data_IF_398933042323
#
_entry.id   IF_398933042323
#
_cell.length_a   1.000
_cell.length_b   1.000
_cell.length_c   1.000
_cell.angle_alpha   90.00
_cell.angle_beta   90.00
_cell.angle_gamma   90.00
#
_symmetry.space_group_name_H-M   'P 1'
#
loop_
_entity.id
_entity.type
_entity.pdbx_description
1 polymer ?
#
# COMPACT_ATOMS: atom_id res chain seq x y z
N UNK A 1 -3.80 -4.24 29.62
CA UNK A 1 -3.04 -3.23 29.51
C UNK A 1 -4.17 -2.23 28.87
N UNK A 2 -4.35 -1.23 29.48
CA UNK A 2 -5.59 -0.16 28.56
C UNK A 2 -4.51 0.95 28.12
N UNK A 3 -3.34 1.27 28.65
CA UNK A 3 -2.55 2.22 27.92
C UNK A 3 -0.81 1.65 27.87
N UNK A 4 -1.02 0.90 26.86
CA UNK A 4 0.33 0.48 26.23
C UNK A 4 1.27 1.35 25.73
N UNK A 5 1.09 2.59 25.37
CA UNK A 5 1.91 3.56 24.79
C UNK A 5 2.57 4.55 26.08
N UNK A 6 1.28 4.64 26.73
CA UNK A 6 1.92 5.41 28.17
C UNK A 6 2.68 4.67 28.87
N UNK A 7 2.30 3.45 29.10
CA UNK A 7 3.85 2.18 29.92
C UNK A 7 4.95 1.89 29.29
N UNK A 8 4.85 1.99 28.17
CA UNK A 8 6.45 1.77 27.10
C UNK A 8 7.05 3.56 27.53
N UNK A 9 6.54 4.37 27.19
CA UNK A 9 6.99 5.85 27.26
C UNK A 9 7.46 6.45 29.30
N UNK A 10 7.02 5.39 29.58
CA UNK A 10 7.22 5.67 31.54
C UNK A 10 8.26 4.65 31.84
N UNK A 11 8.70 3.67 31.35
CA UNK A 11 9.62 2.23 31.80
C UNK A 11 10.24 2.71 31.64
N UNK A 12 11.53 2.59 32.49
CA UNK A 12 12.83 2.32 31.97
C UNK A 12 12.95 0.80 31.74
N UNK A 13 13.51 0.12 30.69
CA UNK A 13 13.86 -1.29 30.31
C UNK A 13 14.91 -1.48 29.92
N UNK A 14 15.47 -2.66 30.02
CA UNK A 14 16.97 -3.01 29.84
C UNK A 14 17.67 -2.65 28.49
N UNK A 15 19.02 -2.17 28.39
CA UNK A 15 19.74 -1.54 27.39
C UNK A 15 20.08 -2.61 26.71
N UNK A 16 19.66 -2.78 25.20
CA UNK A 16 20.40 -3.92 24.62
C UNK A 16 21.20 -3.52 23.47
N UNK A 17 21.53 -2.31 23.24
CA UNK A 17 22.71 -1.80 22.75
C UNK A 17 22.25 -0.68 22.09
N UNK A 18 23.07 -0.60 20.78
CA UNK A 18 22.97 -0.14 19.37
C UNK A 18 21.60 0.19 18.30
N UNK A 19 21.25 0.93 18.24
CA UNK A 19 19.76 0.70 17.16
C UNK A 19 20.54 0.14 16.13
N UNK A 20 21.48 0.51 15.58
CA UNK A 20 21.86 0.73 14.23
C UNK A 20 22.64 -1.03 14.48
N UNK A 21 23.03 -1.48 14.97
CA UNK A 21 24.21 -2.41 15.15
C UNK A 21 23.18 -3.48 15.28
N UNK A 22 21.92 -3.46 15.59
CA UNK A 22 20.85 -4.47 15.83
C UNK A 22 19.83 -4.64 14.65
N UNK A 23 19.84 -2.98 14.35
CA UNK A 23 19.33 -3.08 12.93
C UNK A 23 19.72 -3.89 11.50
N UNK A 24 21.24 -3.71 11.55
CA UNK A 24 21.86 -4.22 10.53
C UNK A 24 21.73 -6.02 10.79
N UNK A 25 21.52 -6.88 12.17
CA UNK A 25 21.74 -8.02 12.04
C UNK A 25 20.37 -8.36 11.18
N UNK A 26 21.20 -9.61 10.32
CA UNK A 26 20.25 -10.65 9.97
C UNK A 26 19.41 -11.52 10.95
N UNK A 27 17.80 -11.98 10.08
CA UNK A 27 16.93 -12.57 11.79
C UNK A 27 17.95 -14.13 11.52
N UNK A 28 18.52 -14.45 12.93
CA UNK A 28 19.08 -15.41 13.32
C UNK A 28 19.16 -15.57 15.24
N UNK A 29 19.01 -17.17 15.38
CA UNK A 29 18.34 -16.91 16.60
C UNK A 29 19.30 -16.48 17.67
N UNK A 30 20.72 -16.52 17.27
CA UNK A 30 21.73 -16.16 18.24
C UNK A 30 21.81 -14.73 18.19
N UNK A 31 21.39 -13.81 17.43
CA UNK A 31 21.64 -12.34 17.32
C UNK A 31 20.30 -11.56 17.84
N UNK A 32 20.51 -10.97 18.59
CA UNK A 32 19.14 -9.90 18.44
C UNK A 32 19.06 -9.07 17.32
N UNK A 33 17.86 -9.45 16.84
CA UNK A 33 17.22 -8.33 15.83
C UNK A 33 16.24 -8.10 15.73
N UNK A 34 15.20 -6.97 14.56
CA UNK A 34 13.95 -6.69 15.21
C UNK A 34 12.97 -7.92 14.28
N UNK A 35 12.31 -7.68 14.86
CA UNK A 35 10.50 -8.28 14.52
C UNK A 35 10.22 -7.17 13.49
N UNK A 36 8.59 -7.65 12.91
CA UNK A 36 7.82 -6.47 12.42
C UNK A 36 7.57 -5.55 13.32
N UNK A 37 7.01 -4.21 13.42
CA UNK A 37 6.64 -3.75 14.36
C UNK A 37 5.46 -3.62 14.94
N UNK A 38 4.33 -4.51 13.65
CA UNK A 38 2.86 -4.85 14.04
C UNK A 38 2.82 -6.19 13.75
N UNK A 39 4.00 -6.88 14.37
CA UNK A 39 3.28 -8.51 14.21
C UNK A 39 2.02 -9.07 14.67
N UNK A 40 1.81 -8.62 15.78
CA UNK A 40 0.41 -9.10 16.53
C UNK A 40 -0.41 -8.33 16.32
N UNK A 41 -0.92 -7.72 15.31
CA UNK A 41 -1.73 -7.57 14.97
C UNK A 41 -2.04 -7.61 13.28
N UNK A 42 -3.45 -7.79 12.77
CA UNK A 42 -3.81 -7.35 11.23
C UNK A 42 -3.53 -6.90 10.80
N UNK A 43 -2.81 -6.97 9.68
CA UNK A 43 -2.50 -5.55 8.65
C UNK A 43 -3.15 -5.40 7.84
N UNK A 44 -4.08 -3.62 7.51
CA UNK A 44 -4.89 -3.63 6.93
C UNK A 44 -4.48 -2.48 5.42
N UNK A 45 -4.40 -2.38 4.47
CA UNK A 45 -4.29 -1.42 3.83
C UNK A 45 -5.28 -0.76 2.83
N UNK A 46 -5.54 0.39 2.27
CA UNK A 46 -6.23 1.08 1.85
C UNK A 46 -5.90 1.81 0.37
N UNK A 47 -6.84 1.19 -0.64
CA UNK A 47 -6.39 1.67 -2.26
C UNK A 47 -5.76 2.66 -2.26
N UNK A 48 -4.81 3.52 -3.13
CA UNK A 48 -4.60 4.81 -3.59
C UNK A 48 -5.20 5.68 -4.09
N UNK A 49 -6.31 7.04 -3.95
CA UNK A 49 -7.04 7.87 -4.10
C UNK A 49 -6.09 8.72 -5.59
N UNK A 50 -4.53 8.88 -5.61
CA UNK A 50 -3.83 9.19 -6.40
C UNK A 50 -4.27 8.90 -8.28
N UNK A 51 -5.51 10.15 -8.73
CA UNK A 51 -5.49 9.78 -10.38
C UNK A 51 -4.36 9.66 -11.24
N UNK A 52 -2.64 10.21 -10.74
CA UNK A 52 -1.70 9.46 -11.55
C UNK A 52 -1.67 8.22 -11.74
N UNK A 53 -1.32 7.66 -10.57
CA UNK A 53 -1.33 6.01 -10.05
C UNK A 53 -2.15 5.54 -10.45
N UNK A 54 -3.71 5.58 -10.53
CA UNK A 54 -4.72 5.13 -11.15
C UNK A 54 -4.64 4.77 -13.11
N UNK A 55 -3.99 6.01 -13.51
CA UNK A 55 -3.63 5.81 -14.62
C UNK A 55 -2.88 4.50 -15.47
N UNK A 56 -1.41 5.06 -14.49
CA UNK A 56 -0.27 4.47 -14.58
C UNK A 56 -0.73 2.87 -14.20
N UNK A 57 -1.48 2.09 -13.17
CA UNK A 57 -1.88 0.72 -12.85
C UNK A 57 -2.95 0.49 -14.36
N UNK A 58 -3.48 1.07 -14.93
CA UNK A 58 -4.39 1.37 -16.18
C UNK A 58 -3.88 0.88 -17.05
N UNK A 59 -2.31 1.57 -17.54
CA UNK A 59 -2.00 1.17 -18.29
C UNK A 59 -0.99 0.17 -18.35
N UNK A 60 -0.59 -0.51 -17.14
CA UNK A 60 0.08 -1.24 -17.01
C UNK A 60 -0.56 -2.99 -16.90
N UNK A 61 -1.74 -2.78 -16.68
CA UNK A 61 -2.74 -3.83 -16.65
C UNK A 61 -2.91 -4.11 -18.53
N UNK A 62 -3.56 -3.27 -18.64
CA UNK A 62 -3.94 -3.32 -20.29
C UNK A 62 -2.90 -3.38 -21.41
N UNK A 63 -1.55 -3.00 -20.75
CA UNK A 63 0.14 -3.20 -21.50
C UNK A 63 0.41 -4.63 -21.44
N UNK A 64 -0.22 -5.61 -20.18
CA UNK A 64 0.29 -6.81 -19.84
C UNK A 64 1.69 -6.94 -20.53
N UNK A 65 2.73 -5.87 -19.65
CA UNK A 65 4.41 -5.63 -19.93
C UNK A 65 4.79 -5.46 -21.37
N UNK A 66 4.01 -5.06 -22.32
CA UNK A 66 4.34 -4.95 -23.64
C UNK A 66 4.52 -2.98 -23.70
N UNK A 67 5.61 -2.65 -24.09
CA UNK A 67 5.58 -1.07 -23.63
C UNK A 67 5.18 -0.02 -25.16
N UNK A 68 4.82 -1.10 -25.94
CA UNK A 68 4.15 -0.06 -27.38
C UNK A 68 2.88 -0.26 -27.09
N UNK A 69 2.22 -0.80 -26.69
CA UNK A 69 1.08 -1.05 -25.77
C UNK A 69 0.76 -0.31 -24.89
N UNK A 70 1.44 0.16 -24.38
CA UNK A 70 1.16 1.10 -23.39
C UNK A 70 1.41 2.76 -23.22
N UNK A 71 2.30 2.76 -24.45
CA UNK A 71 2.56 4.25 -24.63
C UNK A 71 0.88 4.50 -25.85
N UNK A 72 0.38 3.78 -26.56
CA UNK A 72 -1.01 3.52 -27.30
C UNK A 72 -1.80 3.98 -26.43
N UNK A 73 -1.92 3.25 -25.16
CA UNK A 73 -2.94 3.27 -23.93
C UNK A 73 -2.88 5.03 -23.52
N UNK A 74 -1.46 4.95 -23.28
CA UNK A 74 -1.46 6.56 -22.67
C UNK A 74 -2.00 6.86 -23.29
N UNK A 75 -2.04 7.59 -24.91
CA UNK A 75 -2.57 8.42 -25.85
C UNK A 75 -3.73 8.54 -26.08
N UNK A 76 -4.40 7.46 -25.70
CA UNK A 76 -5.76 7.61 -25.86
C UNK A 76 -6.26 7.78 -24.49
N UNK A 77 -5.78 7.61 -23.13
CA UNK A 77 -6.97 8.04 -21.86
C UNK A 77 -6.37 9.45 -21.91
N UNK A 78 -4.67 10.02 -21.54
CA UNK A 78 -4.18 11.31 -21.76
C UNK A 78 -5.27 12.15 -22.69
N UNK A 79 -6.03 12.00 -24.38
CA UNK A 79 -6.85 12.66 -25.35
C UNK A 79 -7.72 12.40 -24.33
N UNK A 80 -8.55 11.55 -23.90
CA UNK A 80 -9.80 11.56 -23.47
C UNK A 80 -10.00 12.04 -21.74
N UNK A 81 -8.96 12.02 -20.87
CA UNK A 81 -9.39 12.08 -19.42
C UNK A 81 -8.35 13.11 -19.02
N UNK A 82 -6.76 13.32 -19.69
CA UNK A 82 -5.98 14.06 -19.04
C UNK A 82 -6.45 15.02 -17.84
N UNK A 83 -6.70 16.36 -18.33
CA UNK A 83 -7.19 16.76 -16.99
C UNK A 83 -8.03 16.65 -16.30
N UNK A 84 -9.49 16.23 -17.03
CA UNK A 84 -10.34 15.45 -16.27
C UNK A 84 -10.24 14.25 -15.10
N UNK A 85 -9.28 13.58 -15.01
CA UNK A 85 -8.67 12.67 -14.02
C UNK A 85 -7.92 13.50 -12.38
N UNK A 86 -6.82 14.47 -13.13
CA UNK A 86 -6.13 15.65 -12.26
C UNK A 86 -6.74 15.75 -10.78
N UNK A 87 -8.52 16.40 -11.12
CA UNK A 87 -9.20 17.40 -10.63
C UNK A 87 -10.60 16.49 -10.01
N UNK A 88 -10.77 15.12 -10.78
CA UNK A 88 -11.97 14.58 -10.34
C UNK A 88 -12.13 14.46 -8.51
N UNK A 89 -13.36 14.45 -8.05
CA UNK A 89 -13.24 14.12 -6.55
C UNK A 89 -14.10 13.06 -6.94
N UNK A 90 -13.72 11.65 -5.88
CA UNK A 90 -13.83 10.49 -5.94
C UNK A 90 -15.75 10.84 -5.21
N UNK A 91 -16.28 9.98 -6.34
CA UNK A 91 -18.04 9.73 -5.74
C UNK A 91 -18.92 10.88 -6.35
N UNK A 92 -17.98 12.07 -6.87
CA UNK A 92 -18.95 12.33 -7.54
C UNK A 92 -19.34 12.91 -9.27
N UNK A 93 -20.67 13.38 -8.99
CA UNK A 93 -21.04 13.04 -10.83
C UNK A 93 -20.04 13.47 -11.91
N UNK A 94 -19.15 14.07 -11.73
CA UNK A 94 -17.65 14.35 -12.58
C UNK A 94 -17.53 13.06 -12.73
N UNK A 95 -16.92 11.75 -11.54
CA UNK A 95 -16.43 10.83 -11.39
C UNK A 95 -17.33 9.77 -12.26
N UNK A 96 -18.64 9.67 -12.16
CA UNK A 96 -19.45 9.05 -12.71
C UNK A 96 -19.59 8.94 -14.18
N UNK A 97 -19.36 9.94 -14.65
CA UNK A 97 -19.66 10.50 -16.15
C UNK A 97 -18.24 9.59 -17.27
N UNK A 98 -17.64 10.35 -15.78
CA UNK A 98 -15.61 9.31 -16.20
C UNK A 98 -15.67 7.95 -16.09
N UNK A 99 -16.54 7.73 -15.16
CA UNK A 99 -16.59 5.71 -15.46
C UNK A 99 -17.15 5.64 -16.52
N UNK A 100 -18.50 5.97 -16.73
CA UNK A 100 -19.43 5.39 -18.17
C UNK A 100 -18.49 5.86 -19.35
N UNK A 101 -17.63 6.99 -19.38
CA UNK A 101 -16.91 7.02 -20.78
C UNK A 101 -15.77 5.85 -20.56
N UNK A 102 -15.61 5.82 -19.72
CA UNK A 102 -14.38 4.57 -19.56
C UNK A 102 -14.66 3.49 -19.83
N UNK A 103 -15.33 2.74 -19.11
CA UNK A 103 -16.55 1.65 -19.10
C UNK A 103 -16.82 1.67 -20.96
N UNK A 104 -17.60 2.41 -21.69
CA UNK A 104 -18.18 2.60 -22.99
C UNK A 104 -17.01 1.92 -23.84
N UNK A 105 -15.39 2.46 -23.38
CA UNK A 105 -14.38 2.69 -24.56
C UNK A 105 -13.85 1.47 -24.33
N UNK A 106 -14.18 0.45 -23.14
CA UNK A 106 -13.43 -0.60 -22.48
C UNK A 106 -12.51 -0.10 -22.12
N UNK A 107 -12.18 0.55 -21.29
CA UNK A 107 -10.53 1.46 -20.35
C UNK A 107 -11.04 1.40 -19.50
N UNK A 108 -12.24 0.97 -18.77
CA UNK A 108 -12.58 0.72 -17.24
C UNK A 108 -11.61 -0.43 -16.56
N UNK A 109 -11.12 -0.40 -15.27
CA UNK A 109 -10.48 -1.43 -14.43
C UNK A 109 -11.08 -1.15 -12.65
N UNK A 110 -11.09 -2.16 -12.64
CA UNK A 110 -11.05 -1.90 -10.79
C UNK A 110 -9.97 -1.28 -10.31
N UNK A 111 -9.01 -0.71 -10.45
CA UNK A 111 -8.28 0.25 -9.96
C UNK A 111 -8.73 1.33 -10.00
N UNK A 112 -9.42 1.84 -11.28
CA UNK A 112 -10.21 3.04 -11.41
C UNK A 112 -11.10 3.05 -10.36
N UNK A 113 -11.74 2.40 -10.23
CA UNK A 113 -13.30 2.60 -9.10
C UNK A 113 -12.64 2.21 -7.68
N UNK A 114 -11.58 2.13 -7.35
CA UNK A 114 -10.88 2.40 -6.28
C UNK A 114 -10.62 4.22 -5.68
N UNK A 115 -10.03 4.40 -7.05
CA UNK A 115 -9.63 5.84 -7.34
C UNK A 115 -10.93 6.83 -7.46
N UNK A 116 -12.15 6.72 -7.83
CA UNK A 116 -13.01 8.02 -8.45
C UNK A 116 -14.28 7.10 -8.02
N UNK A 117 -14.83 5.87 -7.66
CA UNK A 117 -15.73 5.52 -7.04
C UNK A 117 -16.22 6.43 -5.78
N UNK A 118 -17.13 6.32 -5.03
CA UNK A 118 -17.97 6.92 -3.61
C UNK A 118 -17.00 5.55 -2.46
N UNK A 119 -16.91 4.48 -2.65
CA UNK A 119 -16.11 3.86 -1.61
C UNK A 119 -14.88 4.00 -1.63
N UNK A 120 -14.37 3.83 -0.83
CA UNK A 120 -12.80 3.34 -0.37
C UNK A 120 -12.08 1.72 0.11
N UNK A 121 -11.14 1.69 -0.66
CA UNK A 121 -10.65 0.00 -1.09
C UNK A 121 -10.32 -0.25 0.56
N UNK A 122 -10.64 -1.12 1.06
CA UNK A 122 -9.86 -1.43 2.52
C UNK A 122 -9.88 -2.98 2.48
N UNK A 123 -8.35 -3.54 2.71
CA UNK A 123 -8.52 -4.83 2.12
C UNK A 123 -7.41 -5.54 3.48
N UNK A 124 -7.57 -7.21 3.66
CA UNK A 124 -6.35 -7.30 4.59
C UNK A 124 -5.05 -7.49 3.89
N UNK A 125 -4.19 -6.84 4.14
CA UNK A 125 -2.80 -6.97 3.24
C UNK A 125 -2.17 -8.30 4.14
N UNK A 126 -1.83 -8.38 5.33
CA UNK A 126 -1.84 -9.84 5.91
C UNK A 126 -2.02 -10.00 7.45
N UNK A 127 -1.78 -11.25 7.70
CA UNK A 127 -2.65 -12.02 8.83
C UNK A 127 -1.95 -11.38 10.21
N UNK A 128 -2.11 -11.93 11.31
CA UNK A 128 -1.03 -11.97 12.47
C UNK A 128 0.30 -12.91 12.28
N UNK A 129 1.20 -12.31 13.09
CA UNK A 129 2.34 -13.09 12.37
C UNK A 129 2.66 -13.62 11.10
N UNK A 130 2.65 -12.60 9.81
CA UNK A 130 2.86 -12.86 8.58
C UNK A 130 3.82 -11.74 8.16
N UNK A 131 3.59 -10.51 9.14
CA UNK A 131 4.85 -9.38 8.64
C UNK A 131 6.08 -9.65 9.10
N UNK A 132 7.28 -9.30 8.33
CA UNK A 132 8.70 -9.97 8.86
C UNK A 132 9.43 -8.61 9.31
N UNK A 133 10.46 -8.72 10.14
CA UNK A 133 11.16 -7.43 10.82
C UNK A 133 12.13 -7.15 9.87
N UNK A 134 13.02 -6.08 10.03
CA UNK A 134 14.44 -5.61 9.05
C UNK A 134 15.15 -6.79 8.85
N UNK A 135 15.59 -6.72 7.30
CA UNK A 135 16.41 -8.00 7.42
C UNK A 135 16.10 -9.31 7.41
N UNK A 136 15.25 -9.27 7.34
CA UNK A 136 14.39 -10.82 7.19
C UNK A 136 14.21 -11.23 5.59
N UNK A 137 14.51 -12.04 5.42
CA UNK A 137 13.70 -12.91 3.89
C UNK A 137 12.44 -13.27 3.74
N UNK A 138 11.91 -12.96 2.92
CA UNK A 138 10.52 -12.70 2.07
C UNK A 138 10.56 -14.00 1.26
N UNK A 139 9.45 -14.89 1.17
CA UNK A 139 9.17 -15.93 0.16
C UNK A 139 8.45 -15.33 -1.40
N UNK A 140 8.80 -15.41 -2.22
CA UNK A 140 7.94 -15.25 -3.56
C UNK A 140 7.66 -16.54 -4.15
N UNK A 141 6.23 -16.02 -4.41
CA UNK A 141 5.15 -17.77 -5.00
C UNK A 141 6.32 -17.66 -6.47
N UNK A 142 6.51 -19.04 -6.46
CA UNK A 142 7.54 -19.72 -8.02
C UNK A 142 6.90 -18.91 -8.91
N UNK A 143 5.22 -18.74 -9.84
CA UNK A 143 5.05 -19.00 -10.70
C UNK A 143 4.76 -17.13 -10.78
N UNK A 144 5.40 -16.12 -9.59
CA UNK A 144 5.39 -14.67 -10.02
C UNK A 144 6.45 -14.86 -10.55
N UNK A 145 6.61 -14.07 -11.48
CA UNK A 145 7.38 -13.75 -12.45
C UNK A 145 8.27 -12.00 -12.43
N UNK A 146 7.53 -11.62 -11.80
CA UNK A 146 7.59 -9.73 -11.66
C UNK A 146 7.44 -9.64 -10.27
N UNK A 147 8.04 -9.03 -9.67
CA UNK A 147 8.13 -8.50 -7.72
C UNK A 147 8.46 -7.09 -7.32
N UNK A 148 7.61 -6.26 -7.32
CA UNK A 148 7.99 -4.86 -6.76
C UNK A 148 7.99 -4.68 -5.30
N UNK A 149 8.77 -4.48 -4.75
CA UNK A 149 8.77 -3.48 -3.40
C UNK A 149 8.03 -2.60 -3.15
N UNK A 150 6.64 -2.09 -2.85
CA UNK A 150 6.05 -0.99 -3.06
C UNK A 150 6.44 -0.03 -1.11
N UNK A 151 7.54 0.65 -1.25
CA UNK A 151 7.45 1.35 0.54
C UNK A 151 5.70 1.92 0.85
N UNK A 152 5.32 2.04 1.53
CA UNK A 152 4.01 2.13 2.21
C UNK A 152 4.06 2.55 3.77
N UNK A 153 3.68 4.01 4.11
CA UNK A 153 3.78 4.49 5.11
C UNK A 153 2.44 3.67 6.01
N UNK A 154 3.37 3.11 6.92
CA UNK A 154 2.05 2.30 7.83
C UNK A 154 1.72 2.94 9.44
N UNK A 155 0.65 3.41 9.46
CA UNK A 155 -0.04 4.02 10.59
C UNK A 155 -0.50 2.69 12.22
N UNK A 156 -0.31 2.97 12.82
CA UNK A 156 -0.36 1.86 14.54
C UNK A 156 -1.28 2.62 14.94
N UNK A 157 -2.81 1.92 14.64
CA UNK A 157 -3.86 2.73 15.48
C UNK A 157 -3.91 1.73 16.70
N UNK A 158 -4.41 2.16 17.67
CA UNK A 158 -4.99 1.93 18.82
C UNK A 158 -6.71 1.55 19.08
N UNK A 159 -7.15 0.74 19.65
CA UNK A 159 -8.61 0.89 19.89
C UNK A 159 -9.54 1.64 19.85
N UNK A 160 -8.87 2.74 20.95
CA UNK A 160 -10.41 4.06 20.19
C UNK A 160 -9.77 4.79 18.80
N UNK A 161 -8.91 4.37 18.14
CA UNK A 161 -9.28 4.90 16.43
C UNK A 161 -7.88 6.12 16.78
N UNK A 162 -7.05 6.16 17.82
CA UNK A 162 -5.98 6.97 17.46
C UNK A 162 -4.47 6.40 17.20
N UNK A 163 -3.98 7.32 16.54
CA UNK A 163 -2.70 6.90 15.49
C UNK A 163 -1.72 6.88 17.01
N UNK A 164 -0.98 6.05 17.36
CA UNK A 164 -0.16 5.97 18.24
C UNK A 164 1.37 5.88 17.79
N UNK A 165 1.49 5.56 16.33
CA UNK A 165 3.00 5.75 15.60
C UNK A 165 2.80 5.47 14.47
N UNK A 166 4.11 5.23 13.79
CA UNK A 166 3.65 5.15 12.24
C UNK A 166 5.45 4.40 12.28
N UNK A 167 5.63 3.59 10.95
CA UNK A 167 6.51 2.74 10.31
C UNK A 167 6.37 2.94 8.61
N UNK A 168 7.27 2.40 8.13
CA UNK A 168 7.46 2.16 6.61
C UNK A 168 7.57 0.40 6.61
#
# INVERSE_FOLDING_TARGET
MEDPVGFIRSTVGLDLGDIDEISANPVELDKLHFFAPCDLQAVKACGVTFAGSMVERVIEEKAAGDPSKAEAIRQRLGAKIGESLMNIVPGSKKAENVKSSLIDEGLWSQYLEVGIGPDAEVFSKCQVLASVGNNANVGLHPSSKWNNPEPEIVLVVNSKGEIVGCTL
#
